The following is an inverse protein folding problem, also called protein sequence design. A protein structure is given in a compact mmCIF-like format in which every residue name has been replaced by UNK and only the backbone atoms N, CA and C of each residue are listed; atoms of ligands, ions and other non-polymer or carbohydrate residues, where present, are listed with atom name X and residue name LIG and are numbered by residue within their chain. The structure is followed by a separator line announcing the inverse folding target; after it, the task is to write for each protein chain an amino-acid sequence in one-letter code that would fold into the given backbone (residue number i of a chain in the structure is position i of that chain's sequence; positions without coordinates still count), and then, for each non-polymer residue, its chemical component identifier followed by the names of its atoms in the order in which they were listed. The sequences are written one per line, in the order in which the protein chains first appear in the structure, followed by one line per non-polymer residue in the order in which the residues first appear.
data_IF_912714308079
#
_entry.id   IF_912714308079
#
_cell.length_a   1.000
_cell.length_b   1.000
_cell.length_c   1.000
_cell.angle_alpha   90.00
_cell.angle_beta   90.00
_cell.angle_gamma   90.00
#
_symmetry.space_group_name_H-M   'P 1'
#
loop_
_entity.id
_entity.type
_entity.pdbx_description
1 polymer ?
#
# COMPACT_ATOMS: atom_id res chain seq x y z
N UNK A 1 -6.43 -25.23 25.87
CA UNK A 1 -6.14 -23.78 25.35
C UNK A 1 -6.16 -23.79 23.78
N UNK A 2 -7.51 -23.03 23.43
CA UNK A 2 -7.33 -22.91 22.01
C UNK A 2 -7.49 -21.74 21.54
N UNK A 3 -5.99 -22.16 20.58
CA UNK A 3 -5.28 -20.84 19.94
C UNK A 3 -6.45 -20.45 18.90
N UNK A 4 -6.96 -19.49 18.60
CA UNK A 4 -7.77 -19.11 17.10
C UNK A 4 -6.48 -18.64 16.23
N UNK A 5 -6.27 -19.34 15.50
CA UNK A 5 -5.11 -19.32 14.14
C UNK A 5 -5.83 -17.72 13.62
N UNK A 6 -4.59 -16.22 13.79
CA UNK A 6 -5.44 -15.16 12.76
C UNK A 6 -4.77 -15.89 11.15
N UNK A 7 -6.00 -15.73 10.18
CA UNK A 7 -5.36 -15.86 8.83
C UNK A 7 -5.00 -14.99 8.30
N UNK A 8 -3.81 -14.22 9.30
CA UNK A 8 -3.31 -12.92 8.59
C UNK A 8 -2.28 -13.56 7.14
N UNK A 9 -2.87 -13.35 6.37
CA UNK A 9 -1.89 -13.63 4.94
C UNK A 9 -0.13 -12.97 5.33
N UNK A 10 0.89 -14.10 5.38
CA UNK A 10 2.30 -13.15 6.08
C UNK A 10 2.60 -12.23 4.93
N UNK A 11 2.64 -10.83 5.28
CA UNK A 11 3.60 -10.25 4.41
C UNK A 11 4.54 -10.27 4.57
N UNK A 12 5.72 -10.35 2.91
CA UNK A 12 7.01 -10.58 3.15
C UNK A 12 7.12 -8.83 2.11
N UNK A 13 8.32 -8.10 2.94
CA UNK A 13 8.23 -7.17 2.05
C UNK A 13 9.88 -7.74 1.17
N UNK A 14 10.53 -7.60 -0.06
CA UNK A 14 11.43 -7.41 -0.25
C UNK A 14 12.09 -6.36 -0.83
N UNK A 15 13.37 -6.05 -1.24
CA UNK A 15 13.99 -5.21 -1.33
C UNK A 15 14.50 -5.23 -2.79
N UNK A 16 15.02 -4.31 -3.73
CA UNK A 16 15.83 -4.47 -5.26
C UNK A 16 16.29 -2.70 -5.26
N UNK A 17 17.43 -3.32 -6.29
CA UNK A 17 17.64 -1.56 -7.05
C UNK A 17 17.54 -0.93 -7.79
N UNK A 18 17.56 0.23 -7.81
CA UNK A 18 17.04 1.35 -8.84
C UNK A 18 17.74 2.20 -9.16
N UNK A 19 17.68 2.82 -10.26
CA UNK A 19 18.00 4.16 -10.82
C UNK A 19 17.97 5.10 -9.59
N UNK A 20 19.17 5.93 -9.79
CA UNK A 20 18.92 6.85 -8.51
C UNK A 20 18.14 7.94 -9.08
N UNK A 21 17.84 8.38 -10.05
CA UNK A 21 16.96 9.50 -10.57
C UNK A 21 15.37 8.84 -10.33
N UNK A 22 15.16 7.23 -10.75
CA UNK A 22 14.24 6.92 -10.94
C UNK A 22 13.62 6.92 -9.39
N UNK A 23 14.44 6.58 -8.20
CA UNK A 23 14.87 7.06 -6.86
C UNK A 23 13.80 7.99 -6.18
N UNK A 24 14.53 9.12 -7.11
CA UNK A 24 14.29 10.45 -6.42
C UNK A 24 12.49 10.72 -7.07
N UNK A 25 12.42 10.35 -8.41
CA UNK A 25 10.79 10.65 -8.80
C UNK A 25 10.02 9.68 -7.89
N UNK A 26 10.43 8.85 -7.54
CA UNK A 26 9.39 7.85 -6.42
C UNK A 26 8.86 8.46 -5.54
N UNK A 27 10.71 9.05 -4.52
CA UNK A 27 9.62 9.57 -3.57
C UNK A 27 9.39 11.16 -3.66
N UNK A 28 9.11 11.57 -4.35
CA UNK A 28 8.84 13.35 -4.72
C UNK A 28 7.35 12.43 -5.07
N UNK A 29 7.13 11.92 -5.78
CA UNK A 29 5.02 10.99 -5.89
C UNK A 29 4.64 10.92 -4.72
N UNK A 30 5.78 9.92 -3.52
CA UNK A 30 5.27 9.31 -2.99
C UNK A 30 4.95 10.59 -1.75
N UNK A 31 6.07 11.86 -1.93
CA UNK A 31 5.43 12.58 -0.65
C UNK A 31 4.36 13.70 -0.94
N UNK A 32 4.06 13.81 -2.70
CA UNK A 32 2.96 14.40 -3.63
C UNK A 32 1.56 13.47 -2.81
N UNK A 33 1.34 12.59 -3.15
CA UNK A 33 0.37 11.32 -2.90
C UNK A 33 0.10 11.35 -0.86
N UNK A 34 1.55 11.86 -0.38
CA UNK A 34 1.03 11.60 1.09
C UNK A 34 1.09 10.05 1.14
N UNK A 35 1.91 9.02 0.43
CA UNK A 35 1.82 7.97 0.25
C UNK A 35 3.36 7.33 0.27
N UNK A 36 3.30 5.80 1.40
CA UNK A 36 4.86 5.01 1.55
C UNK A 36 5.22 4.69 -0.38
N UNK A 37 6.49 5.10 -0.67
CA UNK A 37 7.14 4.77 -1.52
C UNK A 37 6.72 3.26 -2.36
N UNK A 38 6.71 2.20 -1.81
CA UNK A 38 5.99 1.07 -1.71
C UNK A 38 4.75 0.68 -1.87
N UNK A 39 3.73 1.81 -1.52
CA UNK A 39 2.31 1.68 -2.09
C UNK A 39 2.37 2.04 -3.66
N UNK A 40 3.11 3.22 -3.81
CA UNK A 40 3.27 3.99 -5.14
C UNK A 40 3.70 2.50 -6.16
N UNK A 41 4.94 2.19 -5.50
CA UNK A 41 5.43 0.85 -6.13
C UNK A 41 4.69 0.00 -6.87
N UNK A 42 3.54 -0.85 -5.65
CA UNK A 42 2.41 -1.39 -6.17
C UNK A 42 1.21 -1.03 -6.70
N UNK A 43 0.79 0.05 -6.71
CA UNK A 43 -0.29 1.02 -7.47
C UNK A 43 0.35 0.65 -9.20
N UNK A 44 1.70 0.95 -9.26
CA UNK A 44 2.75 1.18 -10.38
C UNK A 44 2.56 -0.62 -11.36
N UNK A 45 2.96 -1.23 -10.17
CA UNK A 45 3.12 -2.80 -10.67
C UNK A 45 1.52 -3.42 -11.17
N UNK A 46 0.90 -3.23 -10.25
CA UNK A 46 -0.53 -3.45 -10.21
C UNK A 46 -1.27 -3.06 -11.74
N UNK A 47 -1.09 -1.23 -11.97
CA UNK A 47 -2.09 -0.89 -13.07
C UNK A 47 -0.82 -1.17 -14.34
N UNK A 48 -0.22 -1.45 -14.63
CA UNK A 48 0.64 -2.23 -15.35
C UNK A 48 0.27 -3.65 -16.34
N UNK A 49 0.18 -4.53 -15.04
CA UNK A 49 -0.33 -6.07 -14.53
C UNK A 49 -1.94 -5.87 -15.34
N UNK A 50 -2.61 -4.78 -15.13
CA UNK A 50 -3.92 -5.09 -15.43
C UNK A 50 -4.15 -4.19 -16.72
N UNK A 51 -3.21 -3.98 -17.96
CA UNK A 51 -3.66 -3.28 -19.08
C UNK A 51 -3.85 -2.03 -18.99
N UNK A 52 -3.38 -0.97 -18.17
CA UNK A 52 -3.28 -0.04 -18.14
C UNK A 52 -4.64 0.87 -18.30
N UNK A 53 -5.80 0.40 -18.25
CA UNK A 53 -6.90 1.21 -18.27
C UNK A 53 -7.14 1.76 -17.51
N UNK A 54 -8.44 2.70 -17.49
CA UNK A 54 -9.15 3.46 -16.42
C UNK A 54 -9.74 2.82 -15.54
N UNK A 55 -10.18 1.65 -15.45
CA UNK A 55 -10.43 0.34 -14.55
C UNK A 55 -9.64 0.28 -13.96
N UNK A 56 -8.16 -0.08 -14.42
CA UNK A 56 -7.12 -0.58 -13.54
C UNK A 56 -6.80 0.33 -12.88
N UNK A 57 -6.83 1.35 -13.06
CA UNK A 57 -6.34 2.58 -12.43
C UNK A 57 -7.06 3.31 -11.47
N UNK A 58 -8.63 3.13 -11.54
CA UNK A 58 -9.36 3.19 -10.34
C UNK A 58 -9.55 1.46 -9.24
N UNK A 59 -8.70 0.85 -9.70
CA UNK A 59 -8.55 -0.18 -8.66
C UNK A 59 -7.06 -0.20 -8.42
N UNK A 60 -6.11 0.00 -9.17
CA UNK A 60 -5.00 0.02 -7.94
C UNK A 60 -5.01 1.39 -6.66
N UNK A 61 -5.73 2.07 -6.83
CA UNK A 61 -6.43 3.48 -5.74
C UNK A 61 -7.08 2.88 -4.55
N UNK A 62 -7.50 2.02 -5.07
CA UNK A 62 -8.58 0.91 -4.42
C UNK A 62 -8.47 -0.05 -3.02
N UNK A 63 -7.16 -0.67 -3.27
CA UNK A 63 -6.68 -1.44 -2.22
C UNK A 63 -5.77 -1.18 -0.99
N UNK A 64 -5.21 0.71 -0.85
CA UNK A 64 -4.61 1.37 -0.12
C UNK A 64 -5.82 2.55 0.47
N UNK A 65 -7.09 2.40 0.60
CA UNK A 65 -7.63 3.59 1.11
C UNK A 65 -7.42 3.05 2.68
N UNK A 66 -7.09 4.31 3.19
CA UNK A 66 -6.65 4.51 4.94
C UNK A 66 -7.42 3.46 5.34
N UNK A 67 -6.84 3.11 6.05
CA UNK A 67 -7.96 1.61 7.76
C UNK A 67 -8.57 3.19 7.93
N UNK A 68 -9.84 4.08 8.19
CA UNK A 68 -10.28 4.86 9.32
C UNK A 68 -10.23 4.31 10.28
N UNK A 69 -9.33 5.65 11.08
CA UNK A 69 -8.82 4.91 12.61
C UNK A 69 -10.20 4.67 13.36
N UNK A 70 -10.36 3.41 13.99
CA UNK A 70 -11.36 3.51 14.97
C UNK A 70 -10.84 3.69 15.90
N UNK A 71 -11.36 5.08 16.56
CA UNK A 71 -11.05 5.69 17.86
C UNK A 71 -11.90 4.50 19.11
N UNK A 72 -11.28 3.63 19.16
CA UNK A 72 -11.79 2.67 20.74
C UNK A 72 -11.94 3.97 22.07
N UNK A 73 -12.98 4.17 22.58
CA UNK A 73 -13.14 4.74 23.67
C UNK A 73 -12.76 3.71 24.82
N UNK A 74 -11.59 4.08 25.68
CA UNK A 74 -11.15 3.68 26.96
C UNK A 74 -12.28 3.86 28.14
N UNK A 75 -13.17 3.05 27.60
CA UNK A 75 -14.08 3.25 29.37
C UNK A 75 -13.13 3.01 30.66
N UNK A 76 -13.16 3.87 31.05
CA UNK A 76 -12.21 3.81 32.44
C UNK A 76 -13.72 3.13 33.64
N UNK A 77 -13.71 1.89 33.94
CA UNK A 77 -14.40 1.42 34.98
C UNK A 77 -13.56 1.62 36.39
#
# INVERSE_FOLDING_TARGET
MHYKRKLNTKVQSTSFYLDENLLYILDEIARIEVQSRSIIIERMIYFFTKGEDAKAWKRSKKFYKKKKKVYVSQSHT
#
